data_IF_660629821141
#
_entry.id   IF_660629821141
#
_cell.length_a   1.000
_cell.length_b   1.000
_cell.length_c   1.000
_cell.angle_alpha   90.00
_cell.angle_beta   90.00
_cell.angle_gamma   90.00
#
_symmetry.space_group_name_H-M   'P 1'
#
loop_
_entity.id
_entity.type
_entity.pdbx_description
1 polymer ?
#
# COMPACT_ATOMS: atom_id res chain seq x y z
N UNK A 1 12.56 -1.78 22.43
CA UNK A 1 11.49 -2.81 22.58
C UNK A 1 11.27 -3.21 23.52
N UNK A 2 10.06 -3.31 24.52
CA UNK A 2 10.02 -4.69 25.76
C UNK A 2 9.01 -5.68 24.84
N UNK A 3 9.63 -6.55 25.13
CA UNK A 3 9.10 -8.08 24.07
C UNK A 3 8.17 -8.65 24.71
N UNK A 4 7.38 -7.68 25.74
CA UNK A 4 6.54 -7.95 26.53
C UNK A 4 4.80 -8.29 25.56
N UNK A 5 5.33 -7.50 24.60
CA UNK A 5 3.33 -7.93 23.49
C UNK A 5 4.26 -8.34 22.17
N UNK A 6 3.53 -9.38 21.61
CA UNK A 6 3.08 -9.88 20.32
C UNK A 6 1.65 -9.69 20.00
N UNK A 7 1.42 -8.92 19.12
CA UNK A 7 0.85 -8.60 17.94
C UNK A 7 0.86 -9.63 16.75
N UNK A 8 -0.49 -10.34 16.48
CA UNK A 8 -0.24 -11.26 14.88
C UNK A 8 -2.26 -10.73 14.71
N UNK A 9 -2.23 -9.90 13.84
CA UNK A 9 -3.56 -9.87 13.21
C UNK A 9 -3.82 -8.40 14.34
N UNK A 10 -5.37 -9.33 14.15
CA UNK A 10 -6.08 -7.94 15.47
C UNK A 10 -6.04 -8.15 16.80
N UNK A 11 -4.95 -9.68 17.15
CA UNK A 11 -5.22 -9.89 18.38
C UNK A 11 -3.80 -9.48 19.34
N UNK A 12 -3.62 -9.12 20.35
CA UNK A 12 -2.62 -8.61 20.99
C UNK A 12 -2.90 -9.52 22.05
N UNK A 13 -1.82 -10.44 22.25
CA UNK A 13 -1.62 -11.45 23.48
C UNK A 13 -0.05 -10.75 24.35
N UNK A 14 -0.33 -10.37 25.64
CA UNK A 14 0.35 -9.84 26.52
C UNK A 14 1.20 -11.49 27.38
N UNK A 15 2.30 -11.66 26.15
CA UNK A 15 3.07 -12.73 27.91
C UNK A 15 3.11 -13.01 28.99
N UNK A 16 2.58 -13.78 30.41
CA UNK A 16 3.51 -13.98 31.41
C UNK A 16 4.77 -13.77 31.48
N UNK A 17 4.89 -12.65 32.81
CA UNK A 17 6.33 -12.25 32.93
C UNK A 17 7.11 -13.82 33.34
N UNK A 18 7.43 -14.81 32.49
CA UNK A 18 7.87 -16.07 32.87
C UNK A 18 9.50 -15.75 32.74
N UNK A 19 10.09 -16.06 33.92
CA UNK A 19 12.01 -16.29 34.18
C UNK A 19 12.00 -16.46 32.66
N UNK A 20 13.55 -15.58 32.55
CA UNK A 20 14.11 -16.06 31.16
C UNK A 20 15.05 -17.26 31.55
N UNK A 21 14.31 -18.77 31.05
CA UNK A 21 14.75 -19.40 30.53
C UNK A 21 14.91 -19.82 29.04
N UNK A 22 16.20 -20.02 28.61
CA UNK A 22 16.09 -19.96 26.83
C UNK A 22 16.14 -21.03 26.00
N UNK A 23 14.54 -21.24 26.16
CA UNK A 23 13.94 -22.05 25.60
C UNK A 23 13.43 -21.34 24.12
N UNK A 24 13.19 -21.45 22.81
CA UNK A 24 12.30 -20.78 21.80
C UNK A 24 10.95 -21.08 22.16
N UNK A 25 10.06 -20.53 21.74
CA UNK A 25 9.23 -20.39 21.97
C UNK A 25 8.59 -19.93 20.80
N UNK A 26 6.81 -20.67 20.39
CA UNK A 26 6.69 -20.73 18.75
C UNK A 26 4.89 -20.33 19.24
N UNK A 27 4.61 -19.22 18.50
CA UNK A 27 3.06 -18.88 18.61
C UNK A 27 2.26 -19.32 17.61
N UNK A 28 1.19 -19.67 17.74
CA UNK A 28 0.60 -20.40 16.93
C UNK A 28 -1.20 -20.44 17.08
N UNK A 29 -1.87 -19.96 16.14
CA UNK A 29 -3.12 -19.63 15.84
C UNK A 29 -3.91 -21.29 16.16
N UNK A 30 -4.74 -20.99 17.31
CA UNK A 30 -5.62 -22.49 16.79
C UNK A 30 -6.96 -22.39 15.96
N UNK A 31 -7.34 -23.52 16.03
CA UNK A 31 -8.81 -23.78 15.14
C UNK A 31 -9.96 -22.84 15.32
N UNK A 32 -9.78 -22.48 17.08
CA UNK A 32 -10.69 -21.16 17.20
C UNK A 32 -10.20 -19.47 17.53
N UNK A 33 -9.13 -19.70 16.63
CA UNK A 33 -8.28 -18.19 17.02
C UNK A 33 -7.55 -17.89 17.47
N UNK A 34 -7.29 -18.45 19.04
CA UNK A 34 -7.00 -18.10 20.15
C UNK A 34 -5.51 -18.39 19.64
N UNK A 35 -4.47 -17.35 19.95
CA UNK A 35 -3.17 -17.35 20.07
C UNK A 35 -2.49 -18.58 21.08
N UNK A 36 -2.01 -19.34 20.79
CA UNK A 36 -1.16 -20.77 22.05
C UNK A 36 0.14 -20.71 21.82
N UNK A 37 1.11 -20.05 22.37
CA UNK A 37 2.60 -20.26 23.22
C UNK A 37 3.04 -21.59 23.43
N UNK A 38 3.79 -22.40 22.71
CA UNK A 38 3.91 -23.55 23.01
C UNK A 38 5.46 -23.38 23.10
N UNK A 39 6.42 -24.32 24.04
CA UNK A 39 7.62 -24.38 23.86
C UNK A 39 7.79 -25.32 22.95
N UNK A 40 9.10 -24.91 22.02
CA UNK A 40 9.28 -26.30 21.32
C UNK A 40 10.24 -27.12 21.57
N UNK A 41 9.40 -28.64 21.59
CA UNK A 41 9.73 -29.60 21.86
C UNK A 41 11.03 -30.09 21.13
N UNK A 42 12.21 -30.22 21.39
CA UNK A 42 13.55 -30.46 21.27
C UNK A 42 13.40 -31.77 19.94
N UNK A 43 11.98 -32.86 19.90
CA UNK A 43 11.97 -33.88 19.07
C UNK A 43 12.13 -33.18 17.36
N UNK A 44 11.07 -31.76 17.87
CA UNK A 44 10.68 -31.36 16.20
C UNK A 44 12.03 -30.79 15.23
N UNK A 45 12.98 -30.92 15.97
CA UNK A 45 14.58 -30.29 14.96
C UNK A 45 14.96 -31.65 14.48
N UNK A 46 14.98 -32.78 15.11
CA UNK A 46 15.62 -34.05 14.57
C UNK A 46 15.03 -34.80 13.18
N UNK A 47 13.34 -34.25 13.43
CA UNK A 47 12.70 -34.69 11.83
C UNK A 47 13.05 -34.04 10.53
N UNK A 48 13.26 -32.89 10.80
CA UNK A 48 13.82 -31.91 9.82
C UNK A 48 15.70 -32.00 9.46
N UNK A 49 15.86 -32.84 10.02
CA UNK A 49 17.86 -33.03 9.85
C UNK A 49 17.74 -34.37 9.10
N UNK A 50 16.96 -35.17 9.59
CA UNK A 50 17.00 -36.95 9.33
C UNK A 50 16.88 -37.00 7.64
N UNK A 51 16.68 -36.23 6.84
CA UNK A 51 15.77 -36.48 5.59
C UNK A 51 16.46 -36.18 4.34
N UNK A 52 18.05 -36.36 4.29
CA UNK A 52 18.62 -36.62 3.02
C UNK A 52 19.37 -37.67 2.85
N UNK A 53 18.80 -38.44 2.14
CA UNK A 53 19.02 -39.99 1.79
C UNK A 53 20.20 -40.63 0.98
N UNK A 54 20.35 -41.67 1.78
CA UNK A 54 21.01 -43.00 0.38
C UNK A 54 20.01 -43.13 -0.57
N UNK A 55 20.15 -42.77 -1.70
CA UNK A 55 19.13 -42.49 -3.15
C UNK A 55 18.92 -43.81 -3.36
N UNK A 56 17.28 -44.33 -3.22
CA UNK A 56 16.63 -45.24 -4.07
C UNK A 56 16.37 -44.81 -5.70
N UNK A 57 16.37 -45.93 -6.44
CA UNK A 57 16.22 -45.39 -7.41
C UNK A 57 14.73 -45.29 -8.18
N UNK A 58 13.57 -44.97 -6.68
CA UNK A 58 12.71 -44.46 -7.47
C UNK A 58 12.23 -43.53 -6.97
N UNK A 59 13.10 -42.54 -5.79
CA UNK A 59 13.72 -40.93 -5.82
C UNK A 59 13.88 -40.21 -6.65
N UNK A 60 14.21 -40.68 -7.97
CA UNK A 60 14.31 -39.84 -9.57
C UNK A 60 13.33 -39.01 -9.52
N UNK A 61 12.00 -40.27 -9.49
CA UNK A 61 10.46 -39.39 -10.07
C UNK A 61 9.88 -38.78 -8.78
N UNK A 62 10.70 -38.97 -7.55
CA UNK A 62 9.56 -37.81 -6.07
C UNK A 62 10.96 -36.82 -5.89
N UNK A 63 12.28 -36.61 -6.22
CA UNK A 63 12.73 -35.40 -6.07
C UNK A 63 12.00 -34.03 -6.26
N UNK A 64 10.69 -34.10 -6.72
CA UNK A 64 9.95 -33.18 -7.07
C UNK A 64 8.78 -32.52 -6.10
N UNK A 65 9.23 -33.51 -5.00
CA UNK A 65 7.57 -33.55 -3.95
C UNK A 65 8.05 -32.88 -2.64
N UNK A 66 8.54 -31.70 -2.63
CA UNK A 66 7.90 -30.97 -0.64
C UNK A 66 8.54 -29.79 -0.92
N UNK A 67 8.73 -28.60 -2.20
CA UNK A 67 8.95 -27.83 -1.53
C UNK A 67 7.62 -27.23 -1.06
N UNK A 68 7.57 -26.82 -0.01
CA UNK A 68 6.41 -26.40 0.74
C UNK A 68 6.05 -25.13 0.30
N UNK A 69 4.88 -25.55 -0.86
CA UNK A 69 3.86 -24.77 -1.19
C UNK A 69 3.14 -23.45 0.11
N UNK A 70 3.70 -22.33 0.18
CA UNK A 70 3.22 -22.01 0.72
C UNK A 70 2.15 -21.27 0.12
N UNK A 71 1.02 -21.68 0.15
CA UNK A 71 -0.16 -21.40 -0.77
C UNK A 71 -1.02 -20.70 0.10
N UNK A 72 -0.93 -19.35 0.02
CA UNK A 72 -2.16 -18.58 0.55
C UNK A 72 -3.19 -18.60 0.19
N UNK A 73 -3.75 -19.25 1.72
CA UNK A 73 -5.47 -19.75 1.18
C UNK A 73 -6.02 -18.44 1.46
N UNK A 74 -5.71 -17.69 0.62
CA UNK A 74 -7.18 -16.80 0.14
C UNK A 74 -8.10 -17.60 0.03
N UNK A 75 -9.05 -17.88 0.95
CA UNK A 75 -10.19 -18.35 0.69
C UNK A 75 -10.88 -18.01 -0.90
N UNK A 76 -11.42 -18.79 -1.59
CA UNK A 76 -11.76 -18.51 -2.88
C UNK A 76 -13.52 -17.70 -2.43
N UNK A 77 -13.76 -16.54 -3.17
CA UNK A 77 -15.27 -16.15 -2.23
C UNK A 77 -15.67 -17.04 -2.64
N UNK A 78 -16.93 -17.60 -1.54
CA UNK A 78 -18.02 -18.93 -1.47
C UNK A 78 -18.80 -18.05 -2.70
N UNK A 79 -19.16 -19.57 -3.33
CA UNK A 79 -19.59 -20.03 -4.75
C UNK A 79 -21.03 -19.06 -4.70
N UNK A 80 -21.59 -19.06 -3.50
CA UNK A 80 -22.58 -17.69 -3.22
C UNK A 80 -22.44 -16.38 -3.87
N UNK A 81 -20.90 -16.03 -3.48
CA UNK A 81 -20.26 -14.04 -4.29
C UNK A 81 -20.18 -14.39 -5.35
N UNK A 82 -19.81 -15.50 -6.01
CA UNK A 82 -19.99 -15.72 -8.06
C UNK A 82 -20.99 -15.73 -8.53
N UNK A 83 -22.51 -15.92 -8.18
CA UNK A 83 -23.94 -16.18 -8.52
C UNK A 83 -24.32 -14.58 -8.40
N UNK A 84 -24.06 -14.18 -7.76
CA UNK A 84 -24.56 -12.49 -7.43
C UNK A 84 -23.87 -11.68 -8.53
N UNK A 85 -23.23 -11.74 -9.41
CA UNK A 85 -22.76 -10.30 -10.07
C UNK A 85 -23.05 -10.19 -11.41
N UNK A 86 -23.90 -11.29 -12.04
CA UNK A 86 -25.07 -11.03 -13.28
C UNK A 86 -25.82 -10.36 -13.17
N UNK A 87 -26.02 -8.59 -13.80
CA UNK A 87 -27.24 -7.92 -13.42
C UNK A 87 -27.59 -7.04 -12.70
N UNK A 88 -26.80 -6.42 -11.33
CA UNK A 88 -26.82 -5.24 -10.78
C UNK A 88 -26.36 -4.89 -10.80
N UNK A 89 -26.33 -3.01 -11.29
CA UNK A 89 -25.26 -2.05 -11.09
C UNK A 89 -24.35 -2.13 -10.18
N UNK A 90 -23.03 -1.94 -10.69
CA UNK A 90 -21.93 -2.18 -9.49
C UNK A 90 -21.94 -0.79 -8.38
N UNK A 91 -22.57 -1.30 -7.21
CA UNK A 91 -22.53 -0.79 -6.44
C UNK A 91 -20.91 -0.57 -5.70
N UNK A 92 -20.65 0.55 -5.77
CA UNK A 92 -18.79 1.00 -5.67
C UNK A 92 -18.75 -0.16 -4.10
N UNK A 93 -17.71 -0.36 -4.25
CA UNK A 93 -16.73 -1.28 -2.69
C UNK A 93 -17.15 0.02 -1.23
N UNK A 94 -16.94 0.00 -0.28
CA UNK A 94 -17.12 0.82 0.70
C UNK A 94 -15.38 1.94 0.58
N UNK A 95 -14.45 0.91 0.16
CA UNK A 95 -13.39 1.36 0.15
C UNK A 95 -13.06 2.62 -1.01
N UNK A 96 -13.88 2.28 -2.36
CA UNK A 96 -14.47 2.99 -3.23
C UNK A 96 -14.68 4.65 -3.07
N UNK A 97 -15.98 4.31 -2.14
CA UNK A 97 -16.42 5.26 -1.87
C UNK A 97 -15.53 6.76 -0.60
N UNK A 98 -15.25 5.58 0.30
CA UNK A 98 -13.84 6.31 1.33
C UNK A 98 -12.52 7.23 0.17
N UNK A 99 -12.25 6.36 -0.72
CA UNK A 99 -11.15 6.99 -1.68
C UNK A 99 -11.69 7.97 -2.45
N UNK A 100 -12.92 8.03 -2.72
CA UNK A 100 -13.69 9.29 -3.64
C UNK A 100 -13.70 10.21 -2.76
N UNK A 101 -14.39 10.03 -1.69
CA UNK A 101 -14.37 11.54 -0.71
C UNK A 101 -13.01 12.08 -0.10
N UNK A 102 -12.25 10.90 -0.34
CA UNK A 102 -10.79 11.60 0.80
C UNK A 102 -9.94 12.16 -0.69
N UNK A 103 -10.24 11.60 -1.80
CA UNK A 103 -9.18 12.18 -3.25
C UNK A 103 -10.34 13.41 -3.21
N UNK A 104 -11.56 13.69 -3.27
CA UNK A 104 -11.72 14.81 -3.66
C UNK A 104 -11.93 15.71 -2.39
N UNK A 105 -11.66 16.00 -1.21
CA UNK A 105 -11.45 16.88 -0.12
C UNK A 105 -9.67 17.33 -0.26
N UNK A 106 -9.15 16.21 -0.57
CA UNK A 106 -7.23 16.58 -0.91
C UNK A 106 -7.62 17.14 -1.94
N UNK A 107 -8.05 16.92 -2.83
CA UNK A 107 -7.54 17.37 -4.10
C UNK A 107 -8.64 19.11 -4.31
N UNK A 108 -9.32 19.43 -3.04
CA UNK A 108 -9.89 20.86 -2.81
C UNK A 108 -8.74 21.53 -1.89
N UNK A 109 -8.41 20.92 -1.09
CA UNK A 109 -7.53 21.27 -0.09
C UNK A 109 -6.47 21.58 -1.10
N UNK A 110 -5.79 20.96 -1.66
CA UNK A 110 -4.46 21.00 -2.07
C UNK A 110 -4.93 22.43 -3.43
N UNK A 111 -5.75 22.50 -4.22
CA UNK A 111 -5.85 22.88 -5.06
C UNK A 111 -6.26 24.86 -4.46
N UNK A 112 -6.71 24.62 -3.49
CA UNK A 112 -7.00 26.40 -2.57
C UNK A 112 -5.62 26.17 -1.59
N UNK A 113 -4.89 25.28 -1.23
CA UNK A 113 -3.41 26.03 -1.06
C UNK A 113 -2.35 26.49 -2.09
N UNK A 114 -2.59 25.89 -3.63
CA UNK A 114 -1.94 26.04 -4.59
C UNK A 114 -2.40 27.44 -4.80
N UNK A 115 -3.58 27.87 -5.25
CA UNK A 115 -4.11 29.34 -5.79
C UNK A 115 -3.92 30.46 -4.79
N UNK A 116 -4.46 30.37 -3.15
CA UNK A 116 -4.56 31.14 -2.37
C UNK A 116 -3.34 30.31 -1.32
N UNK A 117 -1.96 30.51 -0.98
CA UNK A 117 -1.47 29.63 -0.07
C UNK A 117 -1.76 30.52 1.25
N UNK A 118 -1.45 32.23 0.85
CA UNK A 118 -1.20 32.70 2.27
C UNK A 118 -2.57 32.75 3.20
N UNK A 119 -4.01 32.40 2.73
CA UNK A 119 -4.94 32.58 3.03
C UNK A 119 -5.10 31.01 3.42
N UNK A 120 -4.92 29.58 2.74
CA UNK A 120 -5.52 28.49 3.46
C UNK A 120 -4.46 28.48 3.91
N UNK A 121 -3.05 28.52 4.41
CA UNK A 121 -2.31 27.96 5.46
C UNK A 121 -2.23 29.22 6.73
N UNK A 122 -2.86 30.36 6.10
CA UNK A 122 -2.67 31.38 7.74
C UNK A 122 -4.28 31.00 8.21
N UNK A 123 -5.62 29.81 8.38
CA UNK A 123 -5.76 30.01 8.65
C UNK A 123 -6.07 28.84 9.62
N UNK A 124 -4.58 27.78 9.27
CA UNK A 124 -4.31 26.70 9.97
C UNK A 124 -3.20 26.88 10.71
N UNK A 125 -2.18 28.10 10.43
CA UNK A 125 -0.91 28.15 11.03
C UNK A 125 -0.63 29.14 10.79
N UNK A 126 0.43 30.12 11.77
CA UNK A 126 0.55 31.18 11.78
C UNK A 126 2.13 31.58 10.13
N UNK A 127 1.57 32.63 10.35
CA UNK A 127 2.01 33.22 8.76
C UNK A 127 3.55 33.22 8.29
N UNK A 128 4.44 33.04 9.80
CA UNK A 128 5.70 33.42 8.78
C UNK A 128 6.31 31.44 8.81
N UNK A 129 5.79 30.57 8.48
CA UNK A 129 6.31 29.25 9.08
C UNK A 129 6.78 28.65 7.82
N UNK A 130 6.01 29.30 6.83
CA UNK A 130 6.40 28.86 5.45
C UNK A 130 6.68 30.18 4.47
N UNK A 131 7.28 30.06 3.07
CA UNK A 131 7.17 30.72 2.10
C UNK A 131 5.65 30.54 1.32
N UNK A 132 5.16 31.64 0.57
CA UNK A 132 4.02 30.89 -0.37
C UNK A 132 4.33 30.36 -1.26
N UNK A 133 5.57 30.17 -1.91
CA UNK A 133 5.93 29.53 -3.00
C UNK A 133 5.80 28.18 -2.11
N UNK A 134 6.68 27.67 -1.32
CA UNK A 134 7.02 26.17 -0.29
C UNK A 134 5.25 25.62 -0.49
N UNK A 135 4.68 26.93 0.07
CA UNK A 135 2.92 26.59 -0.02
C UNK A 135 2.42 25.92 -0.95
N UNK A 136 2.78 26.57 -1.90
CA UNK A 136 2.08 25.97 -3.24
C UNK A 136 2.71 24.44 -4.13
N UNK A 137 3.85 24.64 -3.57
CA UNK A 137 4.55 22.68 -3.94
C UNK A 137 3.87 21.81 -3.15
N UNK A 138 3.30 22.39 -1.72
CA UNK A 138 2.62 21.10 -1.30
C UNK A 138 1.25 21.21 -1.53
N UNK A 139 0.84 22.31 -2.01
CA UNK A 139 -0.75 22.47 -2.65
C UNK A 139 -0.60 21.34 -4.10
N UNK A 140 0.27 21.36 -4.66
CA UNK A 140 0.22 20.75 -5.96
C UNK A 140 0.81 19.23 -5.56
N UNK A 141 1.24 18.91 -4.62
CA UNK A 141 1.55 17.76 -3.94
C UNK A 141 0.13 16.96 -3.68
N UNK A 142 -0.83 17.75 -2.88
CA UNK A 142 -1.68 17.61 -2.44
C UNK A 142 -2.84 17.16 -3.73
N UNK A 143 -2.93 17.99 -4.82
CA UNK A 143 -3.57 17.77 -5.74
C UNK A 143 -3.23 16.32 -6.54
N UNK A 144 -2.31 16.36 -6.57
CA UNK A 144 -1.50 14.66 -7.40
C UNK A 144 -2.04 13.64 -5.78
N UNK A 145 -1.79 13.58 -4.89
CA UNK A 145 -2.53 12.93 -4.17
C UNK A 145 -3.84 12.70 -4.50
N UNK A 146 -4.79 13.85 -4.29
CA UNK A 146 -6.47 13.33 -4.37
C UNK A 146 -6.22 12.68 -5.95
N UNK A 147 -5.72 13.35 -6.64
CA UNK A 147 -5.95 12.63 -8.58
C UNK A 147 -5.61 10.73 -8.51
N UNK A 148 -5.00 10.71 -7.46
CA UNK A 148 -4.43 9.23 -6.87
C UNK A 148 -5.24 8.50 -6.84
N UNK A 149 -6.16 8.85 -5.53
CA UNK A 149 -7.25 8.51 -4.45
C UNK A 149 -8.48 8.26 -5.62
N UNK A 150 -8.88 9.45 -6.15
CA UNK A 150 -9.95 9.35 -7.40
C UNK A 150 -9.45 8.31 -8.05
N UNK A 151 -7.98 8.21 -9.12
CA UNK A 151 -7.78 7.26 -9.83
C UNK A 151 -8.21 5.59 -9.32
N UNK A 152 -8.08 5.38 -8.11
CA UNK A 152 -8.34 3.96 -7.66
C UNK A 152 -10.13 3.81 -7.50
N UNK A 153 -10.53 5.10 -6.84
CA UNK A 153 -12.31 4.97 -6.92
C UNK A 153 -12.62 4.85 -8.29
N UNK A 154 -12.09 5.23 -9.46
CA UNK A 154 -13.04 5.64 -10.74
C UNK A 154 -12.50 4.08 -11.40
N UNK A 155 -11.49 2.89 -11.22
CA UNK A 155 -11.00 2.01 -11.65
C UNK A 155 -11.71 1.16 -11.67
N UNK A 156 -11.80 1.10 -9.98
CA UNK A 156 -13.10 0.17 -9.40
C UNK A 156 -14.22 0.71 -9.83
N UNK A 157 -14.80 1.77 -10.15
CA UNK A 157 -16.68 2.12 -10.82
C UNK A 157 -16.12 1.58 -12.03
N UNK A 158 -15.01 1.68 -12.87
CA UNK A 158 -15.01 1.00 -14.35
C UNK A 158 -15.03 -0.01 -14.36
N UNK A 159 -14.62 -1.12 -13.49
CA UNK A 159 -14.12 -2.03 -13.70
C UNK A 159 -12.79 -2.80 -14.25
N UNK A 160 -11.97 -1.02 -14.09
CA UNK A 160 -10.90 -1.57 -14.55
C UNK A 160 -9.25 -1.63 -13.70
N UNK A 161 -9.98 -1.64 -12.23
CA UNK A 161 -9.53 -2.03 -10.94
C UNK A 161 -8.62 -1.23 -10.63
N UNK A 162 -7.36 -1.90 -10.74
CA UNK A 162 -5.35 -0.98 -10.04
C UNK A 162 -5.32 -0.15 -11.30
N UNK A 163 -5.14 -0.83 -12.54
CA UNK A 163 -5.03 -0.01 -13.85
C UNK A 163 -5.39 1.28 -13.42
N UNK A 164 -6.86 2.00 -12.93
CA UNK A 164 -7.43 3.24 -12.83
C UNK A 164 -6.52 4.46 -11.87
N UNK A 165 -5.37 3.35 -11.05
CA UNK A 165 -4.44 4.24 -10.18
C UNK A 165 -3.35 4.35 -10.38
N UNK A 166 -2.94 3.56 -11.98
CA UNK A 166 -1.69 3.75 -12.58
C UNK A 166 -1.65 4.62 -13.53
N UNK A 167 -3.22 4.95 -13.90
CA UNK A 167 -3.29 5.78 -15.22
C UNK A 167 -3.13 7.37 -14.28
N UNK A 168 -3.96 7.25 -13.04
CA UNK A 168 -4.23 8.68 -12.53
C UNK A 168 -3.07 8.84 -12.02
N UNK A 169 -1.84 8.28 -11.85
CA UNK A 169 -0.33 8.47 -11.25
C UNK A 169 0.23 8.73 -12.68
N UNK A 170 0.16 8.33 -13.76
CA UNK A 170 0.70 8.78 -14.89
C UNK A 170 0.11 10.33 -15.00
N UNK A 171 -1.20 10.61 -15.22
CA UNK A 171 -1.65 12.14 -15.14
C UNK A 171 -1.38 12.79 -13.90
N UNK A 172 -1.42 12.80 -12.37
CA UNK A 172 -1.02 13.22 -11.49
C UNK A 172 0.97 13.66 -11.78
N UNK A 173 1.57 13.00 -12.41
CA UNK A 173 2.60 13.36 -12.33
C UNK A 173 2.99 14.62 -13.81
N UNK A 174 2.40 14.49 -14.95
CA UNK A 174 2.12 15.55 -15.86
C UNK A 174 1.86 17.17 -15.33
N UNK A 175 0.62 16.76 -14.45
CA UNK A 175 -0.10 17.68 -13.45
C UNK A 175 1.39 18.38 -12.74
N UNK A 176 2.05 17.78 -12.33
CA UNK A 176 3.20 17.88 -10.84
C UNK A 176 4.35 18.86 -11.90
N UNK A 177 4.18 17.88 -13.26
CA UNK A 177 5.92 19.44 -13.71
C UNK A 177 5.02 20.13 -14.60
N UNK A 178 4.09 20.27 -15.03
CA UNK A 178 3.83 21.45 -15.39
C UNK A 178 3.32 22.69 -14.13
N UNK A 179 2.63 22.11 -13.10
CA UNK A 179 3.05 22.95 -11.88
C UNK A 179 4.05 23.36 -11.64
N UNK A 180 4.96 22.94 -11.22
CA UNK A 180 6.62 22.97 -10.96
C UNK A 180 7.27 24.36 -12.30
N UNK A 181 6.78 23.86 -13.57
CA UNK A 181 7.07 24.50 -14.26
C UNK A 181 6.15 26.25 -14.14
N UNK A 182 4.86 26.71 -14.10
CA UNK A 182 4.39 27.85 -14.03
C UNK A 182 4.70 28.09 -12.37
N UNK A 183 5.38 27.59 -11.46
CA UNK A 183 5.64 28.22 -10.02
C UNK A 183 7.16 28.59 -10.27
N UNK A 184 8.03 27.81 -11.43
CA UNK A 184 9.25 28.67 -11.77
C UNK A 184 9.65 29.67 -12.43
N UNK A 185 8.59 29.80 -13.57
CA UNK A 185 8.05 31.29 -14.34
C UNK A 185 7.16 32.14 -13.72
N UNK A 186 6.69 31.63 -12.62
CA UNK A 186 6.09 32.87 -11.66
C UNK A 186 7.45 33.44 -10.38
N UNK A 187 8.86 32.61 -10.94
CA UNK A 187 9.57 33.02 -9.74
C UNK A 187 9.62 33.03 -7.92
N UNK A 188 8.31 31.84 -7.89
CA UNK A 188 7.76 31.24 -7.13
C UNK A 188 8.52 30.58 -6.00
N UNK A 189 9.27 29.64 -6.71
CA UNK A 189 10.79 28.87 -6.19
C UNK A 189 11.36 28.66 -7.03
N UNK A 190 12.65 28.03 -6.59
CA UNK A 190 14.39 27.57 -7.30
C UNK A 190 14.06 26.81 -8.60
N UNK A 191 14.39 27.29 -9.43
CA UNK A 191 14.79 26.64 -10.93
C UNK A 191 14.99 24.70 -10.28
N UNK A 192 15.62 25.08 -9.94
CA UNK A 192 15.99 23.50 -9.30
C UNK A 192 14.89 22.26 -9.58
N UNK A 193 13.75 23.07 -8.52
CA UNK A 193 12.42 21.69 -8.26
C UNK A 193 11.94 21.40 -9.57
N UNK A 194 12.59 21.70 -11.12
CA UNK A 194 12.29 21.27 -12.37
C UNK A 194 13.47 19.86 -12.96
N UNK A 195 14.36 19.70 -12.12
CA UNK A 195 15.04 18.71 -12.33
C UNK A 195 14.39 17.25 -11.45
N UNK A 196 13.93 17.96 -10.47
CA UNK A 196 12.63 16.90 -9.92
C UNK A 196 11.59 16.79 -10.80
N UNK A 197 10.74 17.70 -11.57
CA UNK A 197 10.03 17.73 -12.21
C UNK A 197 10.19 16.44 -13.50
N UNK A 198 11.21 16.86 -13.85
CA UNK A 198 11.79 16.26 -15.22
C UNK A 198 12.15 14.79 -15.14
N UNK A 199 12.31 14.47 -14.07
CA UNK A 199 12.78 12.56 -13.33
C UNK A 199 11.21 12.36 -13.30
N UNK A 200 10.73 12.70 -12.83
CA UNK A 200 9.37 12.32 -12.49
C UNK A 200 8.35 12.55 -13.53
N UNK A 201 8.53 13.30 -14.59
CA UNK A 201 7.35 13.29 -16.32
C UNK A 201 8.27 12.03 -17.01
N UNK A 202 9.35 11.68 -16.87
CA UNK A 202 10.15 10.68 -17.51
C UNK A 202 9.52 9.34 -17.06
N UNK A 203 9.48 9.32 -15.75
CA UNK A 203 9.07 7.90 -14.93
C UNK A 203 7.32 8.08 -15.09
N UNK A 204 6.78 9.19 -15.65
CA UNK A 204 5.28 9.00 -15.55
C UNK A 204 5.11 8.40 -17.51
N UNK A 205 6.52 8.94 -18.06
CA UNK A 205 5.94 8.61 -19.57
C UNK A 205 6.15 6.79 -19.63
N UNK A 206 7.36 6.76 -19.05
CA UNK A 206 7.60 4.77 -18.99
C UNK A 206 6.20 4.35 -18.72
N UNK A 207 5.72 4.76 -17.18
CA UNK A 207 4.19 3.96 -17.31
C UNK A 207 3.06 3.81 -18.06
N UNK A 208 3.23 5.35 -18.87
CA UNK A 208 2.04 5.54 -19.99
C UNK A 208 2.35 4.47 -20.96
N UNK A 209 3.47 3.97 -21.58
CA UNK A 209 4.15 3.26 -21.99
C UNK A 209 3.93 2.21 -22.17
N UNK A 210 3.85 1.64 -20.76
CA UNK A 210 3.83 0.05 -20.36
C UNK A 210 1.85 -0.02 -20.19
N UNK A 211 1.10 0.63 -19.66
CA UNK A 211 0.38 0.87 -20.09
C UNK A 211 -0.55 0.08 -21.24
N UNK A 212 0.16 0.73 -22.10
CA UNK A 212 -0.74 0.49 -23.48
C UNK A 212 -0.37 -0.65 -24.07
N UNK A 213 0.69 -1.73 -23.72
CA UNK A 213 0.87 -2.98 -23.82
C UNK A 213 -0.02 -3.87 -23.26
#
# INVERSE_FOLDING_TARGET
>A
MDPSVVAIASEVVSGAQGKAEAHPEVASIDQSGHICIEPASPNQRQQQVNGQGKADPVMAHLASTHLMDVRWHVEPPSAAATVAGAGAGKQLSRTAIASLVTGTYICVAGALALAFPTFTFGLLFGRDVLTPGWIRVLGTLAVVFGIYYLGAARGERNGSGVRGFYEATVVGRIFLFFSFCALVASGSVPAMILLLGVVNLLGALSMAFSLQR
#
